data_IF_980093035313
#
_entry.id   IF_980093035313
#
_cell.length_a   1.000
_cell.length_b   1.000
_cell.length_c   1.000
_cell.angle_alpha   90.00
_cell.angle_beta   90.00
_cell.angle_gamma   90.00
#
_symmetry.space_group_name_H-M   'P 1'
#
loop_
_entity.id
_entity.type
_entity.pdbx_description
1 polymer ?
#
# COMPACT_ATOMS: atom_id res chain seq x y z
N UNK A 1 8.50 -13.50 11.27
CA UNK A 1 8.06 -12.39 11.52
C UNK A 1 6.56 -12.67 10.80
N UNK A 2 5.45 -11.88 11.08
CA UNK A 2 4.31 -11.49 10.00
C UNK A 2 4.08 -10.76 9.56
N UNK A 3 4.21 -10.06 8.27
CA UNK A 3 3.48 -8.91 7.37
C UNK A 3 2.23 -9.04 7.03
N UNK A 4 1.52 -7.71 7.45
CA UNK A 4 0.14 -7.59 6.88
C UNK A 4 0.90 -6.55 5.39
N UNK A 5 0.10 -6.72 4.33
CA UNK A 5 0.22 -5.82 3.08
C UNK A 5 -0.73 -5.43 2.55
N UNK A 6 -1.02 -3.93 2.37
CA UNK A 6 -2.37 -3.50 1.76
C UNK A 6 -1.90 -2.56 0.47
N UNK A 7 -2.79 -2.50 -0.52
CA UNK A 7 -1.94 -1.68 -1.64
C UNK A 7 -2.41 -0.15 -1.07
N UNK A 8 -2.89 0.99 -2.38
CA UNK A 8 -3.22 2.36 -2.09
C UNK A 8 -4.01 2.88 -1.54
N UNK A 9 -3.36 3.47 -0.28
CA UNK A 9 -4.49 4.76 0.48
C UNK A 9 -3.90 6.37 0.37
N UNK A 10 -5.57 6.40 -0.02
CA UNK A 10 -5.51 8.03 -0.19
C UNK A 10 -6.45 8.62 0.70
N UNK A 11 -6.19 9.38 1.90
CA UNK A 11 -7.22 10.02 2.68
C UNK A 11 -7.62 11.60 2.70
N UNK A 12 -6.86 11.61 1.94
CA UNK A 12 -7.69 12.96 0.97
C UNK A 12 -8.87 12.93 0.19
N UNK A 13 -9.16 13.98 -0.64
CA UNK A 13 -10.64 14.39 -1.57
C UNK A 13 -11.23 13.25 -1.25
N UNK A 14 -12.19 12.42 -1.56
CA UNK A 14 -13.52 11.85 -1.39
C UNK A 14 -13.20 11.31 0.29
N UNK A 15 -12.57 10.56 0.67
CA UNK A 15 -12.22 10.21 2.13
C UNK A 15 -12.45 11.50 2.92
N UNK A 16 -11.85 12.43 2.91
CA UNK A 16 -11.66 13.88 3.56
C UNK A 16 -13.41 14.48 3.47
N UNK A 17 -13.98 13.94 2.38
CA UNK A 17 -15.14 15.25 2.18
C UNK A 17 -16.16 14.12 3.12
N UNK A 18 -16.10 12.81 2.75
CA UNK A 18 -16.66 11.87 4.02
C UNK A 18 -16.57 12.39 5.15
N UNK A 19 -15.17 11.98 5.59
CA UNK A 19 -15.08 12.48 7.02
C UNK A 19 -15.67 13.75 7.81
N UNK A 20 -15.55 14.64 6.82
CA UNK A 20 -16.07 16.18 6.98
C UNK A 20 -17.10 15.69 7.44
N UNK A 21 -18.20 15.81 6.21
CA UNK A 21 -19.48 15.36 6.70
C UNK A 21 -19.95 14.56 7.67
N UNK A 22 -19.63 13.42 7.72
CA UNK A 22 -20.10 12.65 9.06
C UNK A 22 -19.50 12.91 10.45
N UNK A 23 -18.45 13.79 10.66
CA UNK A 23 -18.36 14.75 11.70
C UNK A 23 -19.26 15.70 11.73
N UNK A 24 -19.62 16.34 10.72
CA UNK A 24 -21.03 17.39 10.59
C UNK A 24 -22.41 17.12 10.74
N UNK A 25 -22.25 15.47 10.74
CA UNK A 25 -23.22 15.04 11.25
C UNK A 25 -23.54 14.24 13.00
N UNK A 26 -22.51 14.83 12.93
CA UNK A 26 -22.35 14.38 14.49
C UNK A 26 -21.55 13.26 15.30
N UNK A 27 -20.99 12.79 13.69
CA UNK A 27 -20.11 11.62 14.78
C UNK A 27 -18.63 12.19 14.87
N UNK A 28 -17.82 11.47 16.02
CA UNK A 28 -16.74 11.98 16.65
C UNK A 28 -16.05 12.22 15.51
N UNK A 29 -14.56 12.80 15.75
CA UNK A 29 -13.27 12.67 14.87
C UNK A 29 -12.34 11.36 14.72
N UNK A 30 -12.76 10.56 16.20
CA UNK A 30 -11.95 9.36 16.70
C UNK A 30 -13.01 8.23 15.88
N UNK A 31 -13.99 8.22 15.54
CA UNK A 31 -14.47 7.27 14.76
C UNK A 31 -14.48 7.38 13.89
N UNK A 32 -13.98 8.76 12.85
CA UNK A 32 -13.94 8.60 11.41
C UNK A 32 -12.12 8.56 11.16
N UNK A 33 -11.98 8.54 12.13
CA UNK A 33 -9.81 8.25 11.61
C UNK A 33 -10.14 6.45 11.97
N UNK A 34 -10.66 6.18 12.77
CA UNK A 34 -10.77 4.53 12.72
C UNK A 34 -11.87 3.77 11.47
N UNK A 35 -12.70 4.59 10.71
CA UNK A 35 -13.37 4.18 10.23
C UNK A 35 -12.89 3.70 8.68
N UNK A 36 -12.02 4.22 7.82
CA UNK A 36 -11.11 3.68 6.89
C UNK A 36 -10.37 2.22 6.77
N UNK A 37 -9.95 1.98 8.50
CA UNK A 37 -9.30 0.64 8.34
C UNK A 37 -10.82 -0.34 8.92
N UNK A 38 -11.58 -0.11 9.90
CA UNK A 38 -12.50 -0.15 10.89
C UNK A 38 -12.79 -2.15 10.82
N UNK A 39 -13.33 -2.26 9.02
CA UNK A 39 -13.65 -3.66 8.92
C UNK A 39 -12.74 -4.50 8.39
N UNK A 40 -11.59 -3.88 8.30
CA UNK A 40 -9.80 -4.75 8.33
C UNK A 40 -9.26 -4.86 9.18
N UNK A 41 -9.21 -4.15 10.62
CA UNK A 41 -8.13 -3.57 11.62
C UNK A 41 -7.97 -4.82 12.45
N UNK A 42 -9.07 -6.12 12.35
CA UNK A 42 -8.29 -7.40 12.91
C UNK A 42 -7.14 -7.94 12.28
N UNK A 43 -7.58 -7.93 11.25
CA UNK A 43 -6.65 -8.62 10.21
C UNK A 43 -4.99 -8.24 9.89
N UNK A 44 -5.35 -6.83 9.45
CA UNK A 44 -4.23 -5.93 9.66
C UNK A 44 -3.22 -6.19 11.50
N UNK A 45 -4.23 -6.57 12.57
CA UNK A 45 -4.09 -6.70 14.04
C UNK A 45 -3.11 -7.93 13.95
N UNK A 46 -3.23 -8.97 13.24
CA UNK A 46 -3.12 -10.14 13.10
C UNK A 46 -1.48 -10.59 12.61
N UNK A 47 -0.54 -9.64 12.02
CA UNK A 47 0.58 -9.43 11.28
C UNK A 47 1.22 -8.43 13.09
N UNK A 48 2.59 -8.55 12.93
CA UNK A 48 3.72 -8.11 13.74
C UNK A 48 3.96 -6.62 13.26
N UNK A 49 3.70 -6.47 11.58
CA UNK A 49 3.87 -5.32 10.85
C UNK A 49 2.69 -5.06 9.60
N UNK A 50 1.77 -4.08 9.62
CA UNK A 50 1.33 -3.75 8.61
C UNK A 50 1.68 -2.47 7.57
N UNK A 51 1.95 -2.92 6.64
CA UNK A 51 2.50 -2.29 5.11
C UNK A 51 1.55 -1.63 4.27
N UNK A 52 1.61 -0.34 4.15
CA UNK A 52 0.73 0.18 3.14
C UNK A 52 1.33 1.57 1.71
N UNK A 53 1.33 1.61 1.15
CA UNK A 53 1.58 2.83 0.22
C UNK A 53 0.40 3.98 0.04
N UNK A 54 1.27 4.91 0.87
CA UNK A 54 0.57 6.15 1.21
C UNK A 54 0.64 7.33 0.15
N UNK A 55 -0.53 7.18 -0.95
CA UNK A 55 -0.52 7.89 -2.17
C UNK A 55 -1.62 9.02 -1.76
N UNK A 56 -0.75 10.21 -0.55
CA UNK A 56 -1.59 11.64 -1.12
C UNK A 56 -0.30 11.95 -0.42
N UNK A 57 -0.01 13.19 -0.28
CA UNK A 57 1.03 14.00 0.65
C UNK A 57 -0.11 14.82 1.92
N UNK A 58 0.20 14.83 2.68
CA UNK A 58 -0.16 15.74 4.00
C UNK A 58 0.01 17.37 4.04
N UNK A 59 -0.82 17.65 3.58
CA UNK A 59 -0.16 19.64 3.37
C UNK A 59 -1.83 20.14 3.37
N UNK A 60 -1.41 21.11 3.54
CA UNK A 60 -2.65 22.46 3.50
C UNK A 60 -1.90 23.52 2.64
N UNK A 61 -0.89 23.43 1.71
CA UNK A 61 -0.50 23.68 0.41
C UNK A 61 -1.65 23.61 -0.30
N UNK A 62 -1.86 24.95 -1.31
CA UNK A 62 -2.32 25.27 -2.36
C UNK A 62 -1.70 25.02 -3.65
N UNK A 63 -0.51 25.24 -3.85
CA UNK A 63 0.46 25.21 -5.11
C UNK A 63 0.49 23.80 -5.48
N UNK A 64 -0.37 23.65 -6.01
CA UNK A 64 -0.12 22.48 -7.17
C UNK A 64 0.67 22.31 -8.35
N UNK A 65 1.32 21.36 -8.41
CA UNK A 65 2.04 20.67 -9.54
C UNK A 65 0.99 20.69 -11.23
N UNK A 66 1.45 20.83 -12.25
CA UNK A 66 0.28 20.26 -13.50
C UNK A 66 0.60 19.31 -13.83
N UNK A 67 -0.36 18.71 -13.05
CA UNK A 67 -0.97 17.27 -13.36
C UNK A 67 -2.46 17.19 -13.50
N UNK A 68 -2.91 15.80 -14.35
CA UNK A 68 -4.20 15.85 -14.41
C UNK A 68 -5.09 15.96 -12.92
N UNK A 69 -4.07 14.65 -12.35
CA UNK A 69 -4.85 14.82 -10.77
C UNK A 69 -3.76 15.04 -9.37
N UNK A 70 -4.71 15.82 -8.51
CA UNK A 70 -3.55 16.17 -7.86
C UNK A 70 -4.74 15.62 -6.64
N UNK A 71 -3.71 15.00 -5.77
CA UNK A 71 -4.50 14.39 -4.40
C UNK A 71 -3.51 14.88 -3.52
N UNK A 72 -4.34 15.58 -2.03
CA UNK A 72 -3.60 15.81 -0.66
C UNK A 72 -4.64 15.53 -0.06
N UNK A 73 -4.43 15.29 1.66
CA UNK A 73 -5.31 15.34 2.75
C UNK A 73 -4.39 16.17 3.84
N UNK A 74 -5.43 16.95 4.74
CA UNK A 74 -5.09 17.44 5.76
C UNK A 74 -4.10 17.15 7.20
N UNK A 75 -2.66 17.09 7.59
CA UNK A 75 -1.71 16.62 8.20
C UNK A 75 -2.73 16.09 9.40
N UNK A 76 -3.92 16.44 10.01
CA UNK A 76 -4.39 15.59 10.63
C UNK A 76 -4.90 14.14 10.30
N UNK A 77 -5.04 14.24 9.47
CA UNK A 77 -5.89 12.97 8.69
C UNK A 77 -4.47 11.63 8.79
N UNK A 78 -3.42 12.11 9.36
CA UNK A 78 -2.61 11.23 9.59
C UNK A 78 -3.02 10.05 10.98
N UNK A 79 -3.88 10.45 11.39
CA UNK A 79 -4.67 9.49 12.80
C UNK A 79 -5.31 8.58 12.37
N UNK A 80 -5.64 8.60 10.85
CA UNK A 80 -5.93 7.41 10.21
C UNK A 80 -5.33 6.55 9.94
N UNK A 81 -4.52 6.55 9.66
CA UNK A 81 -3.26 5.25 9.58
C UNK A 81 -2.76 5.18 10.66
N UNK A 82 -2.56 6.07 12.00
CA UNK A 82 -2.69 5.37 13.28
C UNK A 82 -3.75 4.57 14.31
N UNK A 83 -4.91 5.18 13.73
CA UNK A 83 -6.28 4.23 14.27
C UNK A 83 -6.15 2.93 13.11
N UNK A 84 -5.79 2.81 12.10
CA UNK A 84 -5.59 1.75 11.48
C UNK A 84 -4.33 0.69 11.95
N UNK A 85 -3.84 1.14 13.11
CA UNK A 85 -2.16 0.26 13.34
C UNK A 85 -1.21 0.07 12.13
N UNK A 86 -1.52 1.41 11.41
CA UNK A 86 -0.52 1.15 9.85
C UNK A 86 1.19 1.62 10.38
N UNK A 87 2.37 0.16 10.72
CA UNK A 87 3.45 0.43 11.15
C UNK A 87 4.41 0.98 10.42
N UNK A 88 4.21 1.43 8.75
CA UNK A 88 5.48 1.79 7.83
C UNK A 88 4.84 2.16 6.53
N UNK A 89 5.16 3.02 5.77
CA UNK A 89 4.50 3.24 4.56
C UNK A 89 5.28 3.57 3.71
N UNK A 90 4.99 3.35 2.40
CA UNK A 90 5.91 3.69 0.84
C UNK A 90 5.61 4.85 0.72
N UNK A 91 6.40 5.86 0.23
CA UNK A 91 6.05 7.16 -0.40
C UNK A 91 6.55 7.46 -1.58
N UNK A 92 6.78 6.74 -2.15
CA UNK A 92 7.30 6.37 -3.59
C UNK A 92 6.25 5.81 -4.64
N UNK A 93 5.27 7.26 -5.09
CA UNK A 93 4.52 7.26 -5.75
C UNK A 93 4.63 8.43 -6.66
N UNK A 94 3.58 8.87 -7.34
CA UNK A 94 3.25 9.51 -8.40
C UNK A 94 2.60 10.77 -7.92
N UNK A 95 1.93 10.74 -6.68
CA UNK A 95 1.07 11.47 -6.27
C UNK A 95 1.51 11.90 -4.99
N UNK A 96 3.12 11.43 -4.36
CA UNK A 96 3.41 12.22 -3.43
C UNK A 96 4.15 14.32 -3.48
N UNK A 97 4.14 14.46 -4.73
CA UNK A 97 4.92 15.80 -5.67
C UNK A 97 3.79 16.36 -5.77
N UNK A 98 2.48 15.73 -5.49
CA UNK A 98 1.41 16.88 -6.70
C UNK A 98 1.39 18.35 -5.84
N UNK A 99 1.76 18.78 -4.83
CA UNK A 99 2.03 19.81 -3.84
C UNK A 99 3.13 20.02 -3.91
N UNK A 100 3.91 19.92 -5.19
CA UNK A 100 5.34 20.52 -5.09
C UNK A 100 6.56 19.70 -4.04
N UNK A 101 7.60 19.76 -4.20
CA UNK A 101 8.50 20.19 -2.61
C UNK A 101 7.64 20.52 -1.06
N UNK A 102 6.84 21.70 -0.97
CA UNK A 102 6.82 21.78 -0.02
C UNK A 102 5.33 20.69 0.72
N UNK A 103 4.62 20.35 -0.15
CA UNK A 103 3.92 19.24 0.17
C UNK A 103 4.33 18.23 0.36
N UNK A 104 5.20 17.57 0.03
CA UNK A 104 6.64 16.34 0.67
C UNK A 104 7.04 17.00 1.74
N UNK A 105 7.39 17.97 1.75
CA UNK A 105 8.25 17.98 3.22
C UNK A 105 7.32 18.55 4.68
N UNK A 106 5.85 18.92 4.26
CA UNK A 106 4.96 18.79 5.13
C UNK A 106 4.47 17.59 5.15
N UNK A 107 4.94 16.25 4.50
CA UNK A 107 3.97 15.01 4.88
C UNK A 107 5.22 14.37 5.75
N UNK A 108 6.20 14.57 5.14
CA UNK A 108 7.69 14.33 5.89
C UNK A 108 7.31 14.40 7.30
N UNK A 109 7.31 16.23 7.74
CA UNK A 109 7.15 16.76 9.05
C UNK A 109 6.03 15.66 9.74
N UNK A 110 4.73 15.66 9.14
CA UNK A 110 3.61 14.96 9.83
C UNK A 110 3.53 13.97 9.95
N UNK A 111 4.60 13.06 8.95
CA UNK A 111 4.54 11.39 9.44
C UNK A 111 5.64 11.46 10.80
N UNK A 112 7.17 12.01 10.85
CA UNK A 112 8.20 12.08 11.72
C UNK A 112 7.42 12.43 13.23
N UNK A 113 6.36 13.56 12.94
CA UNK A 113 5.56 13.99 14.36
C UNK A 113 4.83 12.98 15.20
N UNK A 114 4.12 12.06 13.97
CA UNK A 114 3.11 11.11 14.27
C UNK A 114 3.83 10.01 14.95
N UNK A 115 5.09 9.55 14.60
CA UNK A 115 5.88 8.44 15.00
C UNK A 115 5.35 7.20 13.59
N UNK A 116 5.25 7.62 12.45
CA UNK A 116 4.85 6.58 11.56
C UNK A 116 6.05 6.66 10.80
N UNK A 117 6.63 5.48 10.55
CA UNK A 117 8.32 5.35 9.88
C UNK A 117 7.75 5.33 8.04
N UNK A 118 8.51 5.62 7.37
CA UNK A 118 8.29 5.59 5.76
C UNK A 118 9.47 5.59 5.31
N UNK A 119 9.52 5.47 3.90
CA UNK A 119 10.48 5.27 2.83
C UNK A 119 9.95 5.09 1.66
N UNK A 120 11.03 5.99 0.61
CA UNK A 120 10.92 6.13 -0.66
C UNK A 120 10.95 7.05 -0.91
N UNK A 121 10.91 8.34 -0.56
CA UNK A 121 10.81 9.67 -0.45
C UNK A 121 11.78 10.57 0.73
N UNK A 122 11.89 11.70 0.29
CA UNK A 122 13.41 12.56 0.80
C UNK A 122 13.59 13.35 0.91
N UNK A 123 14.47 14.87 1.76
CA UNK A 123 14.44 16.09 0.84
C UNK A 123 15.32 16.30 -0.24
N UNK A 124 16.35 15.21 -0.52
CA UNK A 124 16.99 14.47 -1.49
C UNK A 124 17.16 13.22 -1.76
N UNK A 125 17.71 13.03 -3.08
CA UNK A 125 17.77 11.44 -3.35
C UNK A 125 18.74 10.61 -2.18
N UNK A 126 19.50 10.95 -1.84
CA UNK A 126 20.14 10.09 -0.75
C UNK A 126 19.22 9.90 0.19
N UNK A 127 18.04 10.72 0.60
CA UNK A 127 17.24 10.30 2.29
C UNK A 127 16.30 9.43 1.46
N UNK A 128 15.96 9.85 -0.08
CA UNK A 128 14.53 9.06 -0.84
C UNK A 128 15.23 7.62 -1.12
N UNK A 129 16.46 7.50 -0.90
CA UNK A 129 17.09 5.65 -1.19
C UNK A 129 16.85 5.25 -0.06
N UNK A 130 17.47 6.10 0.86
CA UNK A 130 17.42 5.11 2.22
C UNK A 130 16.67 4.60 2.81
N UNK A 131 16.52 2.90 3.08
CA UNK A 131 15.85 2.11 3.72
C UNK A 131 15.32 2.74 4.96
N UNK A 132 13.81 2.24 5.20
CA UNK A 132 13.21 2.04 6.86
C UNK A 132 13.87 1.16 7.09
N UNK A 133 14.82 0.85 8.46
CA UNK A 133 15.34 0.01 9.15
C UNK A 133 14.13 -0.12 10.52
N UNK A 134 13.62 -1.23 10.82
CA UNK A 134 12.56 -1.90 11.54
C UNK A 134 13.07 -2.37 11.84
N UNK A 135 13.03 -3.13 13.68
CA UNK A 135 12.90 -4.00 14.26
C UNK A 135 11.65 -4.97 14.94
N UNK A 136 11.33 -6.04 14.49
CA UNK A 136 10.43 -6.91 14.63
C UNK A 136 10.49 -8.24 14.99
N UNK A 137 10.38 -8.41 16.57
CA UNK A 137 10.67 -9.30 17.35
C UNK A 137 12.05 -9.49 16.97
N UNK A 138 12.87 -10.49 16.87
CA UNK A 138 14.18 -10.57 16.68
C UNK A 138 14.62 -10.17 15.12
N UNK A 139 13.77 -9.56 14.40
CA UNK A 139 14.42 -9.88 12.91
C UNK A 139 14.52 -8.05 12.69
N UNK A 140 15.76 -7.67 11.53
CA UNK A 140 15.58 -6.55 11.66
C UNK A 140 14.98 -6.06 9.74
N UNK A 141 13.93 -5.68 9.42
CA UNK A 141 13.28 -5.32 8.37
C UNK A 141 13.92 -4.19 7.69
N UNK A 142 14.70 -4.24 6.18
CA UNK A 142 14.91 -3.31 5.63
C UNK A 142 13.61 -2.67 4.91
N UNK A 143 12.84 -1.40 4.82
CA UNK A 143 11.97 -1.41 3.65
C UNK A 143 12.61 -0.66 2.41
N UNK A 144 12.36 -0.60 1.35
CA UNK A 144 12.86 0.30 0.17
C UNK A 144 11.73 0.76 -0.73
N UNK A 145 11.53 1.67 -1.37
CA UNK A 145 10.75 1.97 -1.90
C UNK A 145 10.93 2.89 -3.50
N UNK A 146 10.15 2.40 -4.52
CA UNK A 146 10.21 3.16 -5.87
C UNK A 146 9.39 3.05 -6.56
N UNK A 147 9.39 4.77 -7.44
CA UNK A 147 8.84 5.37 -8.54
C UNK A 147 9.08 4.97 -9.62
N UNK A 148 8.15 3.80 -10.63
CA UNK A 148 8.85 4.09 -11.98
C UNK A 148 7.63 3.21 -12.98
N UNK A 149 7.22 4.04 -13.82
CA UNK A 149 6.51 3.59 -14.73
C UNK A 149 6.75 3.60 -16.24
N UNK A 150 8.34 3.85 -16.34
CA UNK A 150 8.95 3.06 -17.51
C UNK A 150 8.97 4.57 -18.92
N UNK A 151 8.83 4.03 -19.66
CA UNK A 151 8.77 4.92 -20.94
C UNK A 151 7.86 5.88 -21.30
N UNK A 152 6.67 4.99 -20.70
CA UNK A 152 5.31 5.82 -20.73
C UNK A 152 4.83 6.71 -19.46
N UNK A 153 5.88 6.81 -19.11
CA UNK A 153 5.70 7.65 -18.10
C UNK A 153 5.35 9.38 -18.28
N UNK A 154 4.33 10.15 -18.20
CA UNK A 154 4.28 11.31 -17.83
C UNK A 154 4.23 12.25 -16.75
N UNK A 155 4.38 11.81 -15.49
CA UNK A 155 4.67 12.87 -14.82
C UNK A 155 5.60 13.53 -14.58
N UNK A 156 5.14 14.65 -14.15
CA UNK A 156 6.91 15.54 -14.28
C UNK A 156 7.92 14.90 -13.72
N UNK A 157 9.14 15.68 -14.31
CA UNK A 157 10.44 14.93 -13.70
C UNK A 157 10.55 15.78 -12.31
N UNK A 158 9.84 16.68 -11.60
CA UNK A 158 10.01 17.30 -10.50
C UNK A 158 9.47 16.17 -9.00
N UNK A 159 8.60 14.98 -9.61
CA UNK A 159 8.70 13.94 -8.45
C UNK A 159 9.74 13.43 -8.22
N UNK A 160 10.74 13.15 -8.84
CA UNK A 160 12.00 12.40 -8.92
C UNK A 160 12.77 13.37 -8.02
N UNK A 161 13.15 12.87 -6.83
CA UNK A 161 14.26 13.37 -6.13
C UNK A 161 15.71 13.56 -6.86
N UNK A 162 16.31 14.92 -6.75
CA UNK A 162 17.73 15.13 -6.99
C UNK A 162 18.59 15.39 -6.06
N UNK A 163 20.14 15.11 -6.08
CA UNK A 163 21.30 15.26 -5.19
C UNK A 163 20.97 16.54 -4.18
N UNK A 164 19.96 17.92 -4.33
CA UNK A 164 19.82 18.81 -4.01
C UNK A 164 18.10 19.08 -3.89
N UNK A 165 17.29 18.57 -4.53
CA UNK A 165 15.87 18.57 -4.45
C UNK A 165 15.13 17.35 -4.28
N UNK A 166 14.24 17.72 -2.86
CA UNK A 166 12.65 16.75 -2.45
C UNK A 166 12.42 16.19 -3.72
N UNK A 167 12.29 14.43 -3.77
CA UNK A 167 11.13 13.99 -4.38
C UNK A 167 11.30 12.79 -3.97
N UNK A 168 10.65 11.59 -4.75
CA UNK A 168 10.30 10.41 -4.41
C UNK A 168 11.81 9.59 -5.11
N UNK A 169 12.28 8.49 -4.44
CA UNK A 169 13.26 7.41 -5.59
C UNK A 169 12.47 7.05 -6.31
N UNK A 170 13.30 6.85 -7.46
CA UNK A 170 13.15 5.79 -8.58
C UNK A 170 13.84 6.92 -9.81
N UNK A 171 13.23 6.35 -10.96
CA UNK A 171 13.93 7.23 -12.34
C UNK A 171 12.74 6.83 -13.53
N UNK A 172 13.02 8.32 -14.04
CA UNK A 172 11.95 9.19 -14.75
C UNK A 172 11.32 7.91 -16.02
N UNK A 173 12.08 7.31 -16.75
CA UNK A 173 12.30 6.09 -18.04
C UNK A 173 13.21 5.11 -18.22
N UNK A 174 14.42 5.12 -17.62
CA UNK A 174 15.35 4.05 -17.94
C UNK A 174 15.63 2.89 -17.09
N UNK A 175 15.11 2.16 -17.81
CA UNK A 175 15.07 0.85 -16.98
C UNK A 175 16.17 0.20 -16.21
N UNK A 176 17.52 0.27 -17.22
CA UNK A 176 18.51 0.17 -16.37
C UNK A 176 19.48 0.99 -15.23
N UNK A 177 18.44 2.36 -15.65
CA UNK A 177 19.02 3.09 -14.28
C UNK A 177 18.65 2.80 -13.39
N UNK A 178 17.27 2.72 -13.42
CA UNK A 178 16.03 2.17 -12.12
C UNK A 178 17.06 1.31 -11.46
N UNK A 179 17.08 0.09 -12.35
CA UNK A 179 18.01 -1.53 -11.92
C UNK A 179 19.36 -1.29 -11.57
N UNK A 180 20.77 -0.52 -11.59
CA UNK A 180 21.21 -0.15 -11.28
C UNK A 180 20.75 0.33 -9.90
N UNK A 181 20.30 1.31 -9.73
CA UNK A 181 19.90 2.11 -8.46
C UNK A 181 19.51 1.34 -7.21
N UNK A 182 18.68 0.35 -8.00
CA UNK A 182 17.49 -0.61 -6.70
C UNK A 182 18.59 -1.80 -6.98
N UNK A 183 19.70 -2.01 -7.35
CA UNK A 183 20.26 -3.40 -6.78
C UNK A 183 21.78 -3.42 -6.08
N UNK A 184 21.83 -1.51 -6.46
CA UNK A 184 22.72 -0.95 -5.08
C UNK A 184 22.10 -0.76 -3.75
N UNK A 185 20.95 -0.42 -3.41
CA UNK A 185 20.39 -0.34 -2.25
C UNK A 185 20.45 -1.41 -2.02
N UNK A 186 19.48 -2.16 -2.55
CA UNK A 186 19.01 -3.99 -1.70
C UNK A 186 20.36 -4.21 -1.20
N UNK A 187 21.42 -4.39 -2.09
CA UNK A 187 22.94 -4.96 -1.82
C UNK A 187 23.62 -4.26 -0.58
N UNK A 188 23.39 -2.99 -0.31
CA UNK A 188 23.92 -2.27 0.59
C UNK A 188 22.59 -2.54 2.26
N UNK A 189 21.55 -2.16 1.75
CA UNK A 189 20.48 -2.59 2.65
C UNK A 189 20.88 -4.31 3.52
N UNK A 190 20.72 -5.30 2.80
CA UNK A 190 21.41 -6.38 3.28
C UNK A 190 22.67 -6.54 4.34
N UNK A 191 23.25 -5.66 4.12
CA UNK A 191 24.64 -5.56 5.34
C UNK A 191 23.77 -5.06 6.88
N UNK A 192 22.88 -4.30 6.64
CA UNK A 192 22.34 -3.92 7.89
C UNK A 192 20.67 -4.50 8.25
N UNK A 193 19.98 -5.30 7.51
CA UNK A 193 19.05 -6.05 8.05
C UNK A 193 18.81 -7.73 7.18
N UNK A 194 18.52 -8.58 8.25
CA UNK A 194 17.73 -9.91 8.21
C UNK A 194 16.90 -10.25 6.89
N UNK A 195 15.97 -9.28 6.65
CA UNK A 195 15.28 -8.97 5.57
C UNK A 195 15.20 -7.53 4.55
N UNK A 196 15.10 -7.51 3.63
CA UNK A 196 14.89 -6.42 2.82
C UNK A 196 13.69 -7.07 1.28
N UNK A 197 12.77 -5.68 1.53
CA UNK A 197 11.45 -5.88 0.72
C UNK A 197 11.15 -4.64 -0.24
N UNK A 198 11.72 -4.43 -0.91
CA UNK A 198 11.34 -3.59 -1.81
C UNK A 198 9.65 -3.55 -2.45
N UNK A 199 9.57 -1.85 -2.56
CA UNK A 199 7.87 -1.66 -2.18
C UNK A 199 7.83 -1.11 -3.76
N UNK A 200 7.20 -1.33 -4.90
CA UNK A 200 7.37 -0.37 -5.81
C UNK A 200 6.16 -0.32 -6.48
N UNK A 201 6.09 1.52 -6.74
CA UNK A 201 4.57 1.89 -7.69
C UNK A 201 4.76 1.79 -8.91
N UNK A 202 4.54 0.95 -9.32
CA UNK A 202 4.41 0.92 -11.15
C UNK A 202 3.43 0.42 -11.74
N UNK A 203 3.97 0.26 -13.19
CA UNK A 203 2.49 -0.31 -14.26
C UNK A 203 1.98 0.50 -14.67
N UNK A 204 0.72 -0.15 -15.49
CA UNK A 204 -0.46 0.65 -16.39
C UNK A 204 -1.69 1.32 -15.29
N UNK A 205 -2.28 1.67 -15.11
CA UNK A 205 -3.01 2.06 -14.42
C UNK A 205 -4.50 0.71 -15.53
N UNK A 206 -5.27 0.06 -14.76
CA UNK A 206 -5.91 -0.71 -14.70
C UNK A 206 -5.80 -1.91 -15.84
N UNK A 207 -4.42 -1.91 -15.72
CA UNK A 207 -4.26 -3.25 -16.80
C UNK A 207 -3.58 -4.44 -15.10
N UNK A 208 -4.36 -5.86 -15.69
CA UNK A 208 -4.25 -6.70 -14.90
C UNK A 208 -2.86 -7.23 -14.92
N UNK A 209 -2.36 -7.10 -15.90
CA UNK A 209 -1.33 -7.63 -16.87
C UNK A 209 0.26 -7.08 -16.24
N UNK A 210 0.96 -7.62 -15.47
CA UNK A 210 2.12 -6.63 -15.39
C UNK A 210 3.18 -6.58 -16.52
N UNK A 211 3.50 -5.08 -16.91
CA UNK A 211 4.01 -4.54 -17.51
C UNK A 211 5.79 -5.71 -17.78
N UNK A 212 6.64 -5.88 -19.32
CA UNK A 212 7.96 -6.44 -18.98
C UNK A 212 8.95 -6.25 -18.03
N UNK A 213 8.87 -4.70 -18.05
CA UNK A 213 9.60 -4.04 -16.92
C UNK A 213 9.45 -4.30 -15.52
N UNK A 214 8.67 -4.88 -14.74
CA UNK A 214 7.91 -5.20 -13.97
C UNK A 214 8.92 -6.04 -13.23
N UNK A 215 8.43 -7.42 -14.16
CA UNK A 215 8.83 -8.90 -14.29
C UNK A 215 10.42 -8.74 -14.16
N UNK A 216 10.86 -7.79 -14.98
CA UNK A 216 12.68 -7.46 -15.08
C UNK A 216 13.04 -6.78 -13.54
N UNK A 217 12.52 -5.95 -13.08
CA UNK A 217 12.76 -5.42 -11.98
C UNK A 217 12.70 -5.86 -10.86
N UNK A 218 11.64 -6.51 -10.65
CA UNK A 218 11.12 -8.10 -9.40
C UNK A 218 12.14 -8.79 -9.28
N UNK A 219 12.67 -9.48 -10.44
CA UNK A 219 13.51 -10.31 -10.80
C UNK A 219 15.16 -10.16 -10.32
N UNK A 220 15.08 -8.63 -10.93
CA UNK A 220 16.63 -8.28 -10.27
C UNK A 220 16.58 -7.91 -9.38
N UNK A 221 15.59 -7.73 -8.07
CA UNK A 221 15.39 -7.47 -6.89
C UNK A 221 16.05 -8.24 -5.78
N UNK A 222 14.93 -9.87 -6.22
CA UNK A 222 15.27 -11.03 -5.83
C UNK A 222 16.77 -11.56 -5.88
N UNK A 223 17.07 -10.88 -7.02
CA UNK A 223 18.90 -12.09 -7.36
C UNK A 223 19.66 -10.95 -6.63
N UNK A 224 19.30 -9.53 -6.36
CA UNK A 224 20.27 -9.08 -5.73
C UNK A 224 20.25 -9.33 -4.14
N UNK A 225 19.01 -9.99 -3.57
CA UNK A 225 18.99 -10.85 -2.21
C UNK A 225 17.53 -10.15 -1.56
N UNK A 226 16.51 -9.47 -2.15
CA UNK A 226 15.65 -8.91 -1.63
C UNK A 226 14.79 -10.22 -1.34
N UNK A 227 13.98 -10.43 -0.07
CA UNK A 227 13.14 -11.19 0.52
C UNK A 227 11.86 -11.51 -0.33
N UNK A 228 11.37 -10.39 -0.86
CA UNK A 228 10.32 -10.38 -1.48
C UNK A 228 9.86 -8.83 -2.03
N UNK A 229 9.15 -9.21 -3.55
CA UNK A 229 8.81 -7.80 -3.82
C UNK A 229 7.33 -7.37 -3.65
N UNK A 230 6.97 -6.27 -3.19
CA UNK A 230 5.83 -5.66 -2.90
C UNK A 230 5.53 -4.57 -4.46
N UNK A 231 4.20 -4.48 -4.37
CA UNK A 231 3.63 -3.56 -5.71
C UNK A 231 2.63 -2.95 -5.45
N UNK A 232 2.02 -1.63 -6.42
CA UNK A 232 1.30 -1.24 -5.94
C UNK A 232 1.44 0.03 -7.65
N UNK A 233 0.08 0.80 -7.71
CA UNK A 233 -0.28 1.64 -8.47
C UNK A 233 -0.89 1.35 -9.77
N UNK A 234 -1.14 0.30 -10.67
CA UNK A 234 -2.30 -0.54 -11.35
C UNK A 234 -3.85 0.34 -10.78
N UNK A 235 -4.29 0.48 -9.70
CA UNK A 235 -5.53 0.12 -8.84
C UNK A 235 -6.44 -0.94 -8.95
N UNK A 236 -5.70 -1.56 -9.82
CA UNK A 236 -5.93 -3.29 -10.14
C UNK A 236 -5.27 -4.37 -9.62
N UNK A 237 -5.65 -5.54 -9.31
CA UNK A 237 -5.02 -6.57 -8.46
C UNK A 237 -3.97 -7.24 -10.03
N UNK A 238 -2.66 -7.23 -9.60
CA UNK A 238 -2.04 -7.85 -11.01
C UNK A 238 -1.77 -9.33 -10.40
N UNK A 239 -0.71 -10.16 -10.81
CA UNK A 239 -0.64 -11.41 -11.16
C UNK A 239 0.78 -11.31 -9.35
N UNK A 240 0.80 -13.11 -8.85
CA UNK A 240 1.51 -12.91 -8.06
C UNK A 240 2.50 -14.29 -8.61
N UNK A 241 3.45 -14.47 -7.94
CA UNK A 241 4.61 -15.03 -8.43
C UNK A 241 5.54 -15.70 -6.80
N UNK A 242 5.98 -16.99 -7.31
CA UNK A 242 7.46 -17.16 -6.22
C UNK A 242 8.33 -17.19 -7.08
N UNK A 243 9.20 -16.69 -7.03
CA UNK A 243 10.57 -16.38 -8.14
C UNK A 243 11.69 -16.84 -7.16
N UNK A 244 12.30 -17.87 -7.27
CA UNK A 244 13.72 -18.35 -6.56
C UNK A 244 13.50 -18.36 -5.01
N UNK A 245 11.80 -18.87 -5.09
CA UNK A 245 11.33 -19.38 -3.40
C UNK A 245 11.39 -17.92 -2.54
N UNK A 246 11.43 -16.36 -3.15
CA UNK A 246 10.75 -15.27 -2.35
C UNK A 246 9.55 -14.52 -3.61
N UNK A 247 8.33 -14.23 -2.96
CA UNK A 247 7.14 -14.27 -3.45
C UNK A 247 7.73 -12.49 -3.95
N UNK A 248 6.81 -12.23 -5.25
CA UNK A 248 6.38 -10.84 -5.94
C UNK A 248 5.10 -10.61 -6.09
N UNK A 249 4.77 -9.66 -5.69
CA UNK A 249 3.10 -9.32 -5.26
C UNK A 249 3.32 -8.04 -6.45
N UNK A 250 2.67 -7.84 -7.66
CA UNK A 250 2.70 -6.91 -8.16
C UNK A 250 2.02 -5.60 -8.47
N UNK A 251 0.70 -6.27 -7.94
CA UNK A 251 -0.48 -5.08 -7.37
C UNK A 251 -0.73 -5.55 -6.34
N UNK A 252 -1.42 -4.97 -5.22
CA UNK A 252 -2.40 -5.12 -4.38
C UNK A 252 -3.95 -4.06 -4.44
N UNK A 253 -3.62 -3.34 -5.71
CA UNK A 253 -4.47 -2.40 -6.11
C UNK A 253 -5.03 -1.69 -4.81
N UNK A 254 -6.19 -1.06 -5.14
CA UNK A 254 -6.94 0.36 -3.98
C UNK A 254 -7.29 -0.29 -3.04
N UNK A 255 -6.42 0.21 -2.03
CA UNK A 255 -7.42 -0.11 -0.32
C UNK A 255 -7.54 0.78 0.10
N UNK A 256 -7.89 1.73 0.87
CA UNK A 256 -8.47 3.14 1.47
C UNK A 256 -7.86 4.19 0.53
N UNK A 257 -9.30 4.28 -0.26
CA UNK A 257 -8.42 5.01 -1.79
C UNK A 257 -9.77 6.11 -2.03
N UNK A 258 -9.53 7.12 -1.39
CA UNK A 258 -10.45 8.44 -1.61
C UNK A 258 -10.15 8.82 -2.63
N UNK A 259 -8.91 8.31 -3.49
CA UNK A 259 -9.00 9.48 -5.02
C UNK A 259 -10.24 8.71 -6.39
N UNK A 260 -10.84 8.25 -5.80
CA UNK A 260 -12.49 7.38 -6.65
C UNK A 260 -13.26 7.36 -5.79
N UNK A 261 -14.87 7.87 -5.72
CA UNK A 261 -15.90 7.42 -5.17
C UNK A 261 -16.14 6.08 -5.52
N UNK A 262 -16.11 5.39 -6.76
CA UNK A 262 -16.48 4.23 -7.20
C UNK A 262 -15.78 3.89 -8.48
N UNK A 263 -14.85 3.13 -7.60
CA UNK A 263 -14.21 2.62 -9.01
C UNK A 263 -14.53 1.32 -9.98
N UNK A 264 -14.47 1.55 -10.88
CA UNK A 264 -14.78 0.27 -11.94
C UNK A 264 -14.76 -1.40 -11.50
N UNK A 265 -13.39 -1.08 -10.66
CA UNK A 265 -13.22 -2.86 -9.95
C UNK A 265 -12.50 -2.34 -8.91
N UNK A 266 -13.44 -3.06 -7.70
CA UNK A 266 -13.56 -2.84 -6.48
C UNK A 266 -12.73 -4.25 -5.78
N UNK A 267 -11.95 -5.34 -6.62
CA UNK A 267 -11.44 -6.23 -5.80
C UNK A 267 -9.95 -5.96 -5.44
N UNK A 268 -9.87 -6.40 -4.30
CA UNK A 268 -8.47 -5.56 -3.22
C UNK A 268 -8.16 -7.00 -2.61
N UNK A 269 -6.77 -6.51 -2.17
CA UNK A 269 -6.26 -8.02 -0.81
C UNK A 269 -5.60 -7.45 0.46
N UNK A 270 -5.87 -8.32 1.18
CA UNK A 270 -4.69 -8.08 1.90
C UNK A 270 -3.75 -9.20 1.95
N UNK A 271 -2.90 -9.12 1.54
CA UNK A 271 -1.47 -9.80 1.83
C UNK A 271 -0.96 -10.16 3.01
N UNK A 272 -1.05 -11.73 3.55
CA UNK A 272 -0.36 -11.60 4.66
C UNK A 272 0.69 -12.69 4.35
N UNK A 273 2.34 -12.65 4.72
CA UNK A 273 3.34 -13.50 4.52
C UNK A 273 4.16 -13.28 6.07
N UNK A 274 4.68 -14.72 5.91
CA UNK A 274 5.29 -14.91 7.44
C UNK A 274 6.45 -15.16 6.45
N UNK A 275 7.52 -14.57 7.54
CA UNK A 275 9.23 -14.54 6.72
C UNK A 275 9.91 -15.51 7.88
N UNK A 276 11.14 -16.23 7.96
CA UNK A 276 11.71 -16.70 9.11
C UNK A 276 13.02 -16.01 8.86
N UNK A 277 14.26 -16.31 9.99
CA UNK A 277 15.80 -15.99 9.51
C UNK A 277 16.25 -16.12 8.01
N UNK A 278 16.01 -17.23 7.34
CA UNK A 278 16.25 -17.50 6.23
C UNK A 278 15.57 -17.14 5.05
N UNK A 279 14.47 -15.81 5.43
CA UNK A 279 13.46 -15.73 3.96
C UNK A 279 12.15 -15.95 3.96
N UNK A 280 11.37 -15.85 3.22
CA UNK A 280 10.16 -16.24 3.10
C UNK A 280 9.34 -17.80 3.57
N UNK A 281 8.62 -18.19 4.06
CA UNK A 281 7.78 -19.15 4.51
C UNK A 281 6.48 -19.63 4.27
N UNK A 282 5.68 -18.39 4.21
CA UNK A 282 4.42 -18.93 3.84
C UNK A 282 3.75 -17.43 3.48
N UNK A 283 2.38 -17.83 2.69
CA UNK A 283 1.46 -16.61 2.59
C UNK A 283 -0.07 -17.07 2.48
N UNK A 284 -1.03 -15.74 2.96
CA UNK A 284 -2.29 -16.09 2.01
C UNK A 284 -2.65 -14.71 1.50
N UNK A 285 -3.32 -14.72 1.50
CA UNK A 285 -4.63 -13.57 0.21
C UNK A 285 -5.45 -13.80 0.84
N UNK A 286 -5.97 -12.81 1.51
CA UNK A 286 -7.30 -11.97 2.08
C UNK A 286 -8.70 -11.37 1.63
N UNK A 287 -9.40 -11.97 0.61
CA UNK A 287 -10.12 -11.00 -0.34
C UNK A 287 -10.94 -9.85 -0.16
N UNK A 288 -10.73 -8.96 -0.30
CA UNK A 288 -11.71 -7.54 0.03
C UNK A 288 -12.31 -6.86 -1.36
N UNK A 289 -13.06 -6.16 -0.71
CA UNK A 289 -14.02 -5.33 -1.51
C UNK A 289 -13.75 -4.09 -0.79
N UNK A 290 -12.99 -2.82 -2.19
CA UNK A 290 -12.61 -1.71 -1.86
C UNK A 290 -13.72 -0.37 -1.22
N UNK A 291 -14.73 -1.12 -1.36
CA UNK A 291 -16.06 0.20 -0.90
C UNK A 291 -17.28 -0.21 -1.02
N UNK A 292 -18.15 -0.14 0.02
CA UNK A 292 -19.73 -0.58 -0.43
C UNK A 292 -20.58 0.92 -1.20
N UNK A 293 -19.94 1.78 -1.77
CA UNK A 293 -20.89 2.89 -1.86
C UNK A 293 -22.44 2.48 -2.44
N UNK A 294 -23.13 3.54 -2.31
CA UNK A 294 -23.00 4.99 -1.71
C UNK A 294 -22.77 4.58 -0.16
N UNK A 295 -23.51 3.21 0.45
CA UNK A 295 -23.62 3.25 2.12
C UNK A 295 -22.33 3.46 2.85
N UNK A 296 -21.21 2.99 2.54
CA UNK A 296 -19.46 2.84 2.82
C UNK A 296 -19.06 3.15 1.89
N UNK A 297 -18.38 4.42 1.68
CA UNK A 297 -17.53 4.83 0.65
C UNK A 297 -15.92 4.50 1.10
N UNK A 298 -15.06 4.41 0.31
CA UNK A 298 -13.74 4.71 0.78
C UNK A 298 -13.79 3.53 1.75
N UNK A 299 -14.09 2.61 2.34
CA UNK A 299 -14.28 1.35 3.06
C UNK A 299 -13.93 0.01 3.04
N UNK A 300 -12.75 -0.57 2.95
CA UNK A 300 -12.32 -1.66 2.23
C UNK A 300 -13.22 -2.87 3.40
N UNK A 301 -13.23 -4.02 2.91
CA UNK A 301 -14.49 -5.19 3.75
C UNK A 301 -13.78 -6.41 3.02
N UNK A 302 -13.56 -6.92 4.07
CA UNK A 302 -13.55 -8.73 3.65
C UNK A 302 -14.59 -8.74 2.77
N UNK A 303 -14.47 -9.80 2.11
CA UNK A 303 -15.46 -10.62 1.18
C UNK A 303 -15.63 -12.33 1.13
N UNK A 304 -16.05 -13.19 1.49
CA UNK A 304 -16.93 -14.38 1.26
C UNK A 304 -17.24 -14.81 -0.22
N UNK A 305 -17.57 -16.11 -0.05
CA UNK A 305 -18.22 -16.96 -0.73
C UNK A 305 -17.78 -16.65 -2.60
N UNK A 306 -18.68 -16.25 -3.17
CA UNK A 306 -18.37 -16.13 -4.64
C UNK A 306 -17.86 -14.99 -4.96
N UNK A 307 -18.01 -13.99 -4.12
CA UNK A 307 -17.22 -12.60 -4.20
C UNK A 307 -15.77 -12.64 -4.50
N UNK A 308 -15.44 -13.76 -3.11
CA UNK A 308 -13.55 -14.36 -2.93
C UNK A 308 -13.39 -14.93 -3.75
N UNK A 309 -13.96 -15.76 -4.15
CA UNK A 309 -13.82 -16.39 -5.51
C UNK A 309 -13.68 -15.62 -6.77
N UNK A 310 -14.54 -14.75 -7.02
CA UNK A 310 -14.25 -13.95 -7.93
C UNK A 310 -12.93 -12.78 -8.26
N UNK A 311 -12.02 -12.64 -6.45
CA UNK A 311 -11.05 -12.17 -6.63
C UNK A 311 -10.34 -13.43 -6.56
N UNK A 312 -10.12 -13.77 -6.22
CA UNK A 312 -9.06 -15.22 -6.05
C UNK A 312 -8.78 -15.99 -7.43
N UNK A 313 -9.98 -15.93 -8.49
CA UNK A 313 -10.24 -16.36 -9.81
C UNK A 313 -9.16 -15.30 -10.77
N UNK A 314 -9.63 -13.98 -10.65
CA UNK A 314 -8.52 -13.34 -11.22
C UNK A 314 -6.94 -13.37 -10.80
N UNK A 315 -7.01 -13.21 -9.69
CA UNK A 315 -5.39 -13.68 -9.57
C UNK A 315 -4.70 -14.78 -10.20
N UNK A 316 -5.70 -15.99 -9.64
CA UNK A 316 -5.21 -17.21 -11.12
C UNK A 316 -5.03 -16.99 -12.39
N UNK A 317 -5.84 -15.97 -12.56
CA UNK A 317 -6.17 -15.97 -14.14
C UNK A 317 -4.85 -15.18 -14.40
N UNK A 318 -4.65 -14.17 -13.82
CA UNK A 318 -3.36 -13.21 -14.12
C UNK A 318 -2.04 -13.60 -14.39
N UNK A 319 -2.07 -15.00 -12.84
CA UNK A 319 -0.70 -15.66 -13.11
C UNK A 319 -0.47 -16.36 -13.59
N UNK A 320 -1.49 -17.04 -14.27
CA UNK A 320 -1.69 -17.83 -15.96
C UNK A 320 -1.14 -17.85 -16.86
N UNK A 321 -1.54 -16.19 -16.95
CA UNK A 321 -1.62 -15.58 -18.38
C UNK A 321 -0.07 -15.07 -18.71
N UNK A 322 0.49 -14.88 -17.52
CA UNK A 322 2.00 -14.25 -17.50
C UNK A 322 2.88 -15.49 -17.81
N UNK A 323 2.78 -17.02 -17.81
CA UNK A 323 3.35 -18.10 -17.94
C UNK A 323 4.30 -18.24 -16.78
N UNK A 324 4.13 -17.74 -15.62
CA UNK A 324 4.88 -17.86 -14.39
C UNK A 324 4.07 -19.17 -13.73
N UNK A 325 5.40 -19.93 -13.64
CA UNK A 325 4.98 -21.21 -13.20
C UNK A 325 4.75 -21.96 -11.76
N UNK A 326 4.79 -20.89 -11.00
CA UNK A 326 3.90 -21.00 -9.38
C UNK A 326 4.07 -19.84 -8.99
N UNK A 327 2.43 -20.70 -8.89
CA UNK A 327 1.81 -19.32 -8.18
C UNK A 327 2.01 -19.36 -6.96
N UNK A 328 1.76 -18.98 -5.29
CA UNK A 328 1.64 -19.21 -4.48
C UNK A 328 1.07 -19.84 -3.97
N UNK A 329 1.64 -20.77 -3.28
CA UNK A 329 1.10 -22.24 -3.13
C UNK A 329 -0.49 -21.28 -1.99
N UNK A 330 -0.80 -22.60 -2.65
CA UNK A 330 -2.82 -22.78 -2.49
C UNK A 330 -3.29 -21.74 -1.62
N UNK A 331 -4.13 -20.99 -1.99
CA UNK A 331 -4.70 -19.84 -1.80
C UNK A 331 -6.04 -20.67 -0.41
N UNK A 332 -5.30 -21.00 0.51
CA UNK A 332 -6.63 -21.54 1.63
C UNK A 332 -7.34 -20.43 1.74
N UNK A 333 -8.66 -20.95 1.53
CA UNK A 333 -9.78 -20.35 2.11
C UNK A 333 -9.65 -20.33 3.87
N UNK A 334 -8.66 -18.75 4.44
CA UNK A 334 -8.58 -19.10 5.54
C UNK A 334 -10.19 -19.23 6.20
N UNK A 335 -10.37 -19.92 7.41
CA UNK A 335 -11.49 -20.18 8.01
C UNK A 335 -11.39 -18.65 8.88
N UNK A 336 -12.22 -17.35 8.22
CA UNK A 336 -12.67 -16.71 8.52
C UNK A 336 -13.45 -17.04 10.08
N UNK A 337 -12.89 -16.84 11.01
CA UNK A 337 -13.45 -17.14 12.48
C UNK A 337 -14.75 -16.32 12.43
N UNK A 338 -15.36 -17.27 12.66
CA UNK A 338 -17.01 -16.66 13.00
C UNK A 338 -17.15 -15.50 13.55
N UNK A 339 -17.55 -14.17 13.50
CA UNK A 339 -17.69 -12.86 14.42
C UNK A 339 -18.87 -13.49 15.02
N UNK A 340 -18.30 -13.56 16.07
CA UNK A 340 -19.03 -13.76 17.78
C UNK A 340 -19.85 -13.01 17.29
N UNK A 341 -21.09 -13.68 17.11
CA UNK A 341 -22.51 -13.12 17.09
C UNK A 341 -22.92 -12.43 18.58
N UNK A 342 -22.22 -11.62 19.13
CA UNK A 342 -23.25 -11.12 20.48
C UNK A 342 -24.24 -10.77 19.88
N UNK A 343 -25.58 -11.12 20.28
CA UNK A 343 -26.90 -10.23 19.95
C UNK A 343 -26.89 -8.85 21.25
N UNK A 344 -26.99 -7.71 20.23
CA UNK A 344 -27.33 -6.97 20.86
C UNK A 344 -28.18 -6.61 21.82
N UNK A 345 -28.76 -6.46 23.08
CA UNK A 345 -29.52 -6.15 24.00
C UNK A 345 -30.92 -5.41 23.36
N UNK A 346 -31.88 -6.43 23.60
CA UNK A 346 -33.34 -5.62 22.89
C UNK A 346 -33.44 -4.59 23.64
N UNK A 347 -33.70 -3.68 23.32
CA UNK A 347 -34.43 -2.57 24.10
C UNK A 347 -35.76 -2.73 24.86
N UNK A 348 -36.39 -3.59 25.30
CA UNK A 348 -37.58 -3.55 26.39
C UNK A 348 -37.82 -1.96 26.37
N UNK A 349 -38.58 -1.70 25.55
CA UNK A 349 -39.37 -0.25 26.08
C UNK A 349 -41.02 -0.93 26.56
N UNK A 350 -40.46 -1.00 27.68
CA UNK A 350 -41.89 -1.11 28.79
C UNK A 350 -42.49 0.29 28.68
N UNK A 351 -43.86 0.11 28.00
CA UNK A 351 -44.75 1.17 28.57
C UNK A 351 -44.86 1.21 29.94
N UNK A 352 -45.52 2.24 30.83
CA UNK A 352 -46.44 2.09 31.95
C UNK A 352 -46.60 3.64 32.05
N UNK A 353 -47.92 3.58 32.13
CA UNK A 353 -48.91 4.72 32.91
C UNK A 353 -48.79 5.67 33.25
#
# INVERSE_FOLDING_TARGET
VTLVVGGDVTVGHHYQTYFDEQVGKGRSREEMYAYGFREVKAIADSGDLFVVNLECPYTDSTQKLPKNFNFKARPELVNVLKAGNVGVVSLANNHMMDYGAQGLLDTLTTLEAAGVPFFGAGRNLAEARRPALLTVGDQRIAFLGYFFLGTRNIEPREVYATDTTPGVAGHFSDVEVMERMMVEDITAAKAQADLVLPFFHWGIEGNTTPEPYQVRLAHAAIDAGAAGVLGSHPHVLQSMELYRGAPVVYSLGNFVFGGNWNPRDKRSVLWRARFGSTGYLSSDVLPLRTDRYPEFPVQPVPVTGAEAEGVMALLRTASQAQGLERMLPALSPTEAGEPGARPLPSSDVRGGE
#
